data_IF_292946990933
#
_entry.id   IF_292946990933
#
_cell.length_a   1.000
_cell.length_b   1.000
_cell.length_c   1.000
_cell.angle_alpha   90.00
_cell.angle_beta   90.00
_cell.angle_gamma   90.00
#
_symmetry.space_group_name_H-M   'P 1'
#
loop_
_entity.id
_entity.type
_entity.pdbx_description
1 polymer ?
#
# COMPACT_ATOMS: atom_id res chain seq x y z
N UNK A 1 -1.26 39.55 -9.27
CA UNK A 1 -1.94 38.64 -9.50
C UNK A 1 -3.76 38.11 -8.48
N UNK A 2 -4.73 37.85 -9.42
CA UNK A 2 -5.75 38.37 -8.83
C UNK A 2 -5.90 36.99 -7.45
N UNK A 3 -6.73 37.26 -6.84
CA UNK A 3 -6.99 36.18 -5.98
C UNK A 3 -7.60 34.66 -6.77
N UNK A 4 -8.03 34.78 -7.64
CA UNK A 4 -8.43 33.72 -8.59
C UNK A 4 -8.04 32.86 -9.33
N UNK A 5 -6.73 33.61 -9.62
CA UNK A 5 -5.29 32.99 -10.11
C UNK A 5 -4.17 32.23 -9.34
N UNK A 6 -4.01 33.01 -8.23
CA UNK A 6 -3.80 32.16 -6.72
C UNK A 6 -4.24 31.18 -6.18
N UNK A 7 -5.56 31.25 -6.55
CA UNK A 7 -6.08 29.66 -6.13
C UNK A 7 -5.92 28.97 -7.17
N UNK A 8 -6.58 29.18 -8.24
CA UNK A 8 -6.42 27.51 -9.12
C UNK A 8 -4.80 27.18 -9.45
N UNK A 9 -3.51 28.18 -9.37
CA UNK A 9 -2.47 27.90 -9.18
C UNK A 9 -2.05 27.17 -7.82
N UNK A 10 -2.21 27.55 -6.29
CA UNK A 10 -2.29 26.99 -5.58
C UNK A 10 -3.16 25.17 -5.85
N UNK A 11 -4.38 25.04 -6.30
CA UNK A 11 -5.21 23.56 -6.46
C UNK A 11 -4.01 23.20 -7.29
N UNK A 12 -3.38 23.71 -8.10
CA UNK A 12 -2.51 23.06 -9.44
C UNK A 12 -1.55 22.67 -8.90
N UNK A 13 -0.75 23.55 -8.35
CA UNK A 13 0.44 23.10 -7.67
C UNK A 13 0.36 21.75 -6.40
N UNK A 14 -0.64 22.06 -5.37
CA UNK A 14 -1.53 21.08 -4.92
C UNK A 14 -1.59 19.81 -5.67
N UNK A 15 -2.23 19.98 -6.74
CA UNK A 15 -2.59 18.69 -7.74
C UNK A 15 -0.95 18.01 -8.17
N UNK A 16 -0.03 18.93 -8.57
CA UNK A 16 0.83 18.40 -9.13
C UNK A 16 2.28 17.33 -7.74
N UNK A 17 2.00 17.80 -6.72
CA UNK A 17 3.05 17.88 -5.52
C UNK A 17 2.51 16.47 -5.14
N UNK A 18 1.34 16.01 -5.59
CA UNK A 18 1.03 14.14 -5.76
C UNK A 18 0.13 14.16 -4.64
N UNK A 19 -1.22 14.43 -4.36
CA UNK A 19 -2.50 13.79 -3.85
C UNK A 19 -2.48 13.24 -2.30
N UNK A 20 -2.57 14.07 -1.70
CA UNK A 20 -3.64 14.01 -0.46
C UNK A 20 -4.90 14.71 0.44
N UNK A 21 -5.15 15.14 -1.18
CA UNK A 21 -7.05 15.73 -1.05
C UNK A 21 -8.08 14.63 -0.77
N UNK A 22 -9.07 14.68 0.16
CA UNK A 22 -10.00 14.07 0.14
C UNK A 22 -10.94 14.56 -1.20
N UNK A 23 -11.38 12.74 -2.11
CA UNK A 23 -12.27 12.83 -2.72
C UNK A 23 -13.80 13.33 -2.43
N UNK A 24 -14.41 14.10 -2.91
CA UNK A 24 -16.01 14.49 -2.77
C UNK A 24 -16.42 13.37 -2.75
N UNK A 25 -17.72 12.83 -1.94
CA UNK A 25 -18.73 11.97 -2.25
C UNK A 25 -19.93 13.09 -2.03
N UNK A 26 -21.08 12.04 -2.56
CA UNK A 26 -22.57 12.69 -1.97
C UNK A 26 -22.94 12.44 -0.32
N UNK A 27 -21.86 11.59 0.18
CA UNK A 27 -21.75 10.99 1.77
C UNK A 27 -20.37 11.78 2.48
N UNK A 28 -19.95 12.84 1.61
CA UNK A 28 -19.19 13.62 2.08
C UNK A 28 -17.29 13.32 1.76
N UNK A 29 -16.39 13.77 2.29
CA UNK A 29 -15.07 13.75 2.13
C UNK A 29 -14.44 12.33 2.01
N UNK A 30 -14.06 11.94 1.58
CA UNK A 30 -13.18 9.95 1.84
C UNK A 30 -11.96 10.38 0.91
N UNK A 31 -11.14 9.74 1.62
CA UNK A 31 -10.15 9.40 0.95
C UNK A 31 -9.86 8.96 -0.07
N UNK A 32 -8.80 9.47 -0.68
CA UNK A 32 -8.60 9.15 -2.70
C UNK A 32 -8.12 7.62 -2.47
N UNK A 33 -8.28 6.78 -3.38
CA UNK A 33 -7.73 5.55 -3.93
C UNK A 33 -6.37 5.15 -3.28
N UNK A 34 -5.62 5.86 -3.95
CA UNK A 34 -3.83 5.84 -3.52
C UNK A 34 -3.79 5.94 -2.05
N UNK A 35 -4.79 6.87 -1.38
CA UNK A 35 -4.06 6.96 0.08
C UNK A 35 -4.93 5.88 1.34
N UNK A 36 -5.86 5.70 0.36
CA UNK A 36 -6.58 3.97 0.99
C UNK A 36 -5.76 3.38 0.62
N UNK A 37 -4.91 2.70 -0.26
CA UNK A 37 -4.30 1.82 -0.57
C UNK A 37 -2.73 2.25 0.60
N UNK A 38 -2.53 3.84 0.73
CA UNK A 38 -1.01 3.18 1.47
C UNK A 38 -1.03 3.19 2.97
N UNK A 39 -2.55 3.78 3.18
CA UNK A 39 -3.01 3.32 4.44
C UNK A 39 -3.08 1.89 5.10
N UNK A 40 -3.35 1.42 3.94
CA UNK A 40 -3.41 -0.64 3.73
C UNK A 40 -2.25 -1.08 3.78
N UNK A 41 -1.53 -0.37 3.13
CA UNK A 41 0.50 -1.20 2.81
C UNK A 41 1.11 -0.68 4.47
N UNK A 42 0.67 0.38 5.10
CA UNK A 42 0.85 0.84 6.21
C UNK A 42 0.77 0.19 6.96
N UNK A 43 -0.70 -0.45 7.28
CA UNK A 43 -1.18 -1.58 8.25
C UNK A 43 -0.32 -2.65 8.04
N UNK A 44 -0.07 -3.17 6.84
CA UNK A 44 0.79 -4.63 6.53
C UNK A 44 1.81 -4.27 6.86
N UNK A 45 2.77 -3.60 7.08
CA UNK A 45 4.10 -3.53 7.80
C UNK A 45 3.67 -3.45 8.94
N UNK A 46 2.77 -2.43 9.74
CA UNK A 46 2.95 -2.28 11.55
C UNK A 46 2.59 -3.55 11.79
N UNK A 47 1.02 -4.07 11.26
CA UNK A 47 0.61 -5.25 12.62
C UNK A 47 -0.06 -6.51 11.80
N UNK A 48 0.44 -6.77 10.01
CA UNK A 48 0.54 -7.85 9.24
C UNK A 48 -1.10 -8.70 9.66
N UNK A 49 -2.21 -8.07 9.58
CA UNK A 49 -3.71 -8.76 9.70
C UNK A 49 -3.84 -9.42 8.53
N UNK A 50 -4.82 -10.16 8.15
CA UNK A 50 -5.24 -11.34 6.89
C UNK A 50 -5.91 -10.07 6.27
N UNK A 51 -6.76 -9.75 6.74
CA UNK A 51 -7.41 -8.10 5.76
C UNK A 51 -6.40 -6.92 5.30
N UNK A 52 -5.41 -7.03 6.17
CA UNK A 52 -4.68 -6.15 5.29
C UNK A 52 -3.89 -6.47 3.82
N UNK A 53 -3.25 -8.01 4.41
CA UNK A 53 -2.50 -8.40 3.18
C UNK A 53 -3.80 -8.60 1.72
N UNK A 54 -4.93 -8.88 2.26
CA UNK A 54 -5.71 -9.30 1.35
C UNK A 54 -6.39 -7.55 0.11
N UNK A 55 -6.72 -6.26 1.29
CA UNK A 55 -6.42 -5.17 0.79
C UNK A 55 -5.43 -4.79 -0.54
N UNK A 56 -4.56 -5.68 -0.05
CA UNK A 56 -2.64 -4.52 -0.39
C UNK A 56 -2.53 -5.41 -1.59
N UNK A 57 -2.54 -7.16 -1.89
CA UNK A 57 -3.29 -7.52 -2.70
C UNK A 57 -4.29 -7.12 -3.82
N UNK A 58 -5.53 -6.92 -3.66
CA UNK A 58 -6.31 -6.68 -4.49
C UNK A 58 -6.00 -4.77 -5.21
N UNK A 59 -5.06 -4.24 -4.06
CA UNK A 59 -4.10 -2.69 -4.69
C UNK A 59 -3.33 -3.06 -5.58
N UNK A 60 -2.94 -4.18 -6.21
CA UNK A 60 -1.60 -4.67 -6.88
C UNK A 60 -2.21 -5.07 -8.40
N UNK A 61 -3.46 -5.09 -8.49
CA UNK A 61 -4.17 -4.43 -9.90
C UNK A 61 -3.65 -3.36 -10.32
N UNK A 62 -3.59 -2.26 -9.13
CA UNK A 62 -3.54 -0.96 -10.03
C UNK A 62 -2.43 -0.28 -10.02
N UNK A 63 -1.36 -1.22 -8.91
CA UNK A 63 -0.22 -0.65 -8.34
C UNK A 63 0.96 -1.72 -8.69
N UNK A 64 2.41 -1.42 -9.16
CA UNK A 64 3.11 -2.95 -8.51
C UNK A 64 3.71 -2.36 -6.77
N UNK A 65 4.34 -3.44 -6.78
CA UNK A 65 4.79 -3.48 -5.61
C UNK A 65 5.95 -2.42 -4.83
N UNK A 66 6.62 -1.67 -6.04
CA UNK A 66 7.13 -0.48 -5.72
C UNK A 66 6.44 0.94 -5.74
N UNK A 67 5.72 1.07 -6.38
CA UNK A 67 4.70 2.04 -5.97
C UNK A 67 3.49 1.75 -4.65
N UNK A 68 3.45 0.52 -4.38
CA UNK A 68 2.59 0.20 -2.90
C UNK A 68 3.65 0.58 -2.15
N UNK A 69 4.98 0.35 -1.73
CA UNK A 69 5.93 0.60 -0.70
C UNK A 69 5.74 2.22 -0.81
N UNK A 70 6.20 2.79 -2.27
CA UNK A 70 6.28 4.28 -2.15
C UNK A 70 4.83 5.04 -1.25
N UNK A 71 3.73 4.13 -1.39
CA UNK A 71 2.55 4.64 -1.05
C UNK A 71 2.25 4.82 0.63
N UNK A 72 2.68 3.39 0.81
CA UNK A 72 3.16 2.77 2.63
C UNK A 72 3.75 4.20 3.60
N UNK A 73 5.35 4.30 2.70
CA UNK A 73 5.72 5.18 3.30
C UNK A 73 5.22 6.81 3.47
N UNK A 74 4.27 7.29 2.51
CA UNK A 74 3.50 8.31 2.32
C UNK A 74 3.01 8.82 3.44
N UNK A 75 2.14 7.35 4.31
CA UNK A 75 1.34 7.32 5.21
C UNK A 75 2.18 6.63 6.26
N UNK A 76 3.04 6.56 6.67
CA UNK A 76 3.59 6.31 8.02
C UNK A 76 3.70 7.35 8.71
N UNK A 77 2.96 7.05 10.32
CA UNK A 77 3.45 8.19 10.87
C UNK A 77 4.75 8.44 11.64
N UNK A 78 5.93 7.32 11.37
CA UNK A 78 7.35 6.91 11.83
C UNK A 78 7.77 6.71 10.31
N UNK A 79 8.95 5.76 10.54
CA UNK A 79 9.77 5.02 9.68
C UNK A 79 8.70 4.01 9.04
N UNK A 80 8.90 3.88 7.71
CA UNK A 80 8.24 2.59 6.83
C UNK A 80 9.02 1.59 6.69
N UNK A 81 9.27 0.58 7.26
CA UNK A 81 10.67 -0.54 7.49
C UNK A 81 10.66 -1.66 6.63
N UNK A 82 11.03 -1.50 5.56
CA UNK A 82 10.96 -2.64 4.25
C UNK A 82 11.43 -4.08 5.09
N UNK A 83 12.02 -4.28 6.40
CA UNK A 83 12.22 -5.90 6.94
C UNK A 83 10.93 -5.92 7.48
N UNK A 84 10.47 -4.93 8.11
CA UNK A 84 9.00 -5.26 8.72
C UNK A 84 8.09 -5.42 7.84
N UNK A 85 8.01 -4.87 6.25
CA UNK A 85 7.03 -5.15 5.18
C UNK A 85 7.36 -6.98 4.93
N UNK A 86 8.89 -7.09 4.44
CA UNK A 86 9.00 -8.32 4.28
C UNK A 86 8.65 -9.33 5.59
N UNK A 87 9.16 -9.07 6.72
CA UNK A 87 8.74 -9.91 7.75
C UNK A 87 7.38 -10.38 7.54
N UNK A 88 6.34 -9.43 7.22
CA UNK A 88 4.98 -9.44 7.45
C UNK A 88 4.11 -10.59 6.35
N UNK A 89 5.13 -10.30 5.03
CA UNK A 89 4.99 -10.85 3.63
C UNK A 89 5.18 -12.85 3.89
N UNK A 90 6.26 -12.88 4.85
CA UNK A 90 6.51 -14.63 5.06
C UNK A 90 5.96 -14.63 5.69
N UNK A 91 5.42 -14.07 6.96
CA UNK A 91 4.11 -14.73 7.77
C UNK A 91 2.79 -14.92 7.48
N UNK A 92 2.84 -14.86 5.95
CA UNK A 92 1.33 -14.63 4.88
C UNK A 92 1.00 -16.24 4.75
N UNK A 93 2.19 -17.39 4.79
CA UNK A 93 2.16 -18.78 4.95
C UNK A 93 1.80 -19.39 5.84
N UNK A 94 1.39 -18.50 7.62
CA UNK A 94 1.17 -19.13 8.49
C UNK A 94 -0.45 -18.66 8.64
N UNK A 95 -0.60 -17.92 7.97
CA UNK A 95 -2.29 -18.04 8.50
C UNK A 95 -3.23 -18.99 7.58
N UNK A 96 -4.01 -19.14 8.86
CA UNK A 96 -4.72 -20.36 8.71
C UNK A 96 -5.86 -20.29 7.59
N UNK A 97 -6.25 -21.37 6.50
CA UNK A 97 -7.39 -21.14 5.24
C UNK A 97 -8.35 -20.54 5.97
N UNK A 98 -9.49 -20.34 6.91
CA UNK A 98 -10.30 -20.27 7.28
C UNK A 98 -10.22 -18.72 7.96
N UNK A 99 -8.99 -18.24 8.19
CA UNK A 99 -9.16 -16.77 8.08
C UNK A 99 -9.29 -16.10 6.89
N UNK A 100 -8.72 -16.44 5.88
CA UNK A 100 -9.11 -16.20 4.69
C UNK A 100 -10.40 -16.22 4.37
N UNK A 101 -11.29 -17.32 3.78
CA UNK A 101 -12.44 -18.12 3.91
C UNK A 101 -13.49 -17.03 4.59
N UNK A 102 -13.22 -16.18 6.01
CA UNK A 102 -13.99 -15.46 7.05
C UNK A 102 -13.71 -14.01 6.03
N UNK A 103 -12.89 -13.47 4.82
CA UNK A 103 -13.34 -12.83 4.02
C UNK A 103 -13.71 -13.01 2.81
N UNK A 104 -14.60 -14.41 2.44
CA UNK A 104 -14.71 -15.22 1.18
C UNK A 104 -13.93 -15.22 0.00
N UNK A 105 -12.46 -15.68 0.91
CA UNK A 105 -11.49 -15.93 -0.38
C UNK A 105 -12.08 -17.52 -0.56
N UNK A 106 -11.88 -18.16 -1.70
CA UNK A 106 -11.85 -19.14 -2.27
C UNK A 106 -10.56 -19.64 -1.74
N UNK A 107 -10.29 -21.07 -1.90
CA UNK A 107 -8.76 -21.81 -2.25
C UNK A 107 -8.32 -21.53 -3.05
N UNK A 108 -8.37 -20.94 -4.32
CA UNK A 108 -7.58 -20.35 -5.59
C UNK A 108 -7.26 -19.40 -5.64
N UNK A 109 -8.23 -18.35 -4.72
CA UNK A 109 -7.71 -17.17 -4.13
C UNK A 109 -7.24 -17.09 -3.29
N UNK A 110 -6.95 -17.99 -2.25
CA UNK A 110 -5.67 -17.44 -1.33
C UNK A 110 -4.75 -18.15 -1.71
N UNK A 111 -4.33 -19.42 -2.74
CA UNK A 111 -2.80 -19.49 -3.45
C UNK A 111 -2.52 -18.66 -4.27
N UNK A 112 -3.33 -17.78 -4.95
CA UNK A 112 -2.81 -16.55 -5.69
C UNK A 112 -2.41 -15.87 -4.96
N UNK A 113 -2.73 -15.55 -3.44
CA UNK A 113 -2.06 -14.30 -2.83
C UNK A 113 -1.30 -14.82 -2.02
N UNK A 114 -1.05 -15.95 -2.01
CA UNK A 114 -0.02 -16.61 -1.18
C UNK A 114 0.78 -16.37 -1.97
N UNK A 115 0.95 -16.89 -3.43
CA UNK A 115 2.33 -16.92 -4.62
C UNK A 115 2.56 -15.61 -4.50
N UNK A 116 1.48 -14.09 -4.59
CA UNK A 116 1.74 -12.97 -4.97
C UNK A 116 2.69 -12.14 -3.20
N UNK A 117 2.45 -12.93 -2.61
CA UNK A 117 2.95 -12.50 -1.42
C UNK A 117 4.39 -12.63 -0.72
N UNK A 118 4.91 -14.37 -1.53
CA UNK A 118 5.96 -14.94 -1.44
C UNK A 118 7.02 -13.89 -2.72
N UNK A 119 6.30 -13.70 -3.83
CA UNK A 119 7.07 -13.46 -4.68
C UNK A 119 7.62 -11.94 -4.93
N UNK A 120 6.85 -11.19 -3.65
CA UNK A 120 6.98 -10.12 -3.32
C UNK A 120 8.51 -9.67 -2.34
N UNK A 121 7.81 -10.67 -1.02
CA UNK A 121 9.11 -11.20 0.10
C UNK A 121 10.44 -11.51 -0.55
N UNK A 122 10.41 -12.17 -1.46
CA UNK A 122 11.42 -12.44 -2.30
C UNK A 122 12.42 -11.65 -3.07
N UNK A 123 11.16 -10.61 -3.80
CA UNK A 123 12.39 -9.06 -4.84
C UNK A 123 12.77 -8.31 -3.52
N UNK A 124 12.32 -8.30 -2.10
CA UNK A 124 12.29 -7.29 -1.23
C UNK A 124 14.25 -7.51 -0.78
N UNK A 125 14.61 -8.44 -0.33
CA UNK A 125 16.09 -8.19 -0.53
C UNK A 125 16.90 -8.18 -1.89
N UNK A 126 16.24 -8.79 -2.51
CA UNK A 126 17.38 -8.68 -3.99
C UNK A 126 17.05 -6.84 -4.23
N UNK A 127 16.46 -6.41 -4.34
CA UNK A 127 16.86 -4.55 -4.27
C UNK A 127 17.11 -4.06 -2.99
N UNK A 128 16.93 -4.61 -1.75
CA UNK A 128 17.67 -3.73 -0.62
C UNK A 128 19.30 -4.22 -1.07
N UNK A 129 19.59 -4.93 -1.43
CA UNK A 129 21.42 -5.78 -1.50
C UNK A 129 21.87 -5.00 -3.46
N UNK A 130 20.61 -4.97 -3.87
CA UNK A 130 21.05 -4.56 -5.24
C UNK A 130 21.56 -2.47 -5.54
N UNK A 131 20.99 -1.96 -4.47
CA UNK A 131 21.13 -0.68 -3.98
C UNK A 131 22.33 -0.77 -2.65
N UNK A 132 23.43 -1.20 -2.77
CA UNK A 132 24.09 -0.46 -1.44
C UNK A 132 24.17 0.56 -1.48
N UNK A 133 23.79 1.46 -0.81
CA UNK A 133 24.46 3.03 -0.01
C UNK A 133 25.51 3.32 -0.83
N UNK A 134 25.60 3.93 -2.09
CA UNK A 134 26.53 4.58 -2.59
C UNK A 134 26.64 5.85 -1.40
N UNK A 135 28.01 5.14 -0.41
CA UNK A 135 28.51 6.18 0.41
C UNK A 135 29.63 7.78 -0.51
#
# INVERSE_FOLDING_TARGET
>A
MNLGDLHRRLLSDVLAIGTAYPLATAYGPVLALDDVIGTKVRALADRGAVRDLIDVHAASRHHTTADLETLGRRHARDEFCLEDLQARLAGAEWYEDEEFTAYGLTDADTVTLRAWARDWWDDLPRRLHEHPTDD
#
